data_IF_887503972895
#
_entry.id   IF_887503972895
#
_cell.length_a   1.000
_cell.length_b   1.000
_cell.length_c   1.000
_cell.angle_alpha   90.00
_cell.angle_beta   90.00
_cell.angle_gamma   90.00
#
_symmetry.space_group_name_H-M   'P 1'
#
loop_
_entity.id
_entity.type
_entity.pdbx_description
1 polymer ?
#
# COMPACT_ATOMS: atom_id res chain seq x y z
N UNK A 1 -18.68 -34.69 -48.15
CA UNK A 1 -18.18 -35.50 -46.62
C UNK A 1 -18.67 -34.20 -45.69
N UNK A 2 -19.82 -34.49 -45.13
CA UNK A 2 -19.81 -33.35 -43.85
C UNK A 2 -19.64 -33.93 -42.59
N UNK A 3 -18.50 -33.03 -41.90
CA UNK A 3 -17.95 -33.73 -40.34
C UNK A 3 -19.04 -32.84 -39.65
N UNK A 4 -19.53 -34.07 -38.74
CA UNK A 4 -20.02 -33.30 -37.59
C UNK A 4 -19.54 -33.60 -36.22
N UNK A 5 -19.02 -32.44 -36.23
CA UNK A 5 -18.33 -32.22 -34.83
C UNK A 5 -19.45 -32.32 -33.71
N UNK A 6 -19.27 -33.39 -33.37
CA UNK A 6 -20.18 -33.58 -31.62
C UNK A 6 -19.52 -32.77 -30.01
N UNK A 7 -19.98 -31.97 -30.42
CA UNK A 7 -19.10 -31.15 -28.30
C UNK A 7 -19.57 -31.55 -27.40
N UNK A 8 -19.06 -32.71 -26.78
CA UNK A 8 -19.17 -33.02 -25.44
C UNK A 8 -19.44 -31.85 -24.78
N UNK A 9 -20.61 -31.69 -24.05
CA UNK A 9 -20.70 -30.87 -23.20
C UNK A 9 -20.86 -31.42 -21.80
N UNK A 10 -19.54 -32.02 -21.21
CA UNK A 10 -19.08 -32.46 -20.07
C UNK A 10 -19.91 -31.23 -18.32
N UNK A 11 -21.69 -31.35 -18.34
CA UNK A 11 -21.62 -30.93 -17.35
C UNK A 11 -21.26 -31.14 -15.84
N UNK A 12 -20.15 -30.82 -15.48
CA UNK A 12 -19.55 -31.36 -14.10
C UNK A 12 -20.66 -30.54 -13.08
N UNK A 13 -21.57 -31.81 -12.84
CA UNK A 13 -22.25 -31.76 -11.43
C UNK A 13 -21.51 -30.43 -10.15
N UNK A 14 -21.56 -29.36 -10.17
CA UNK A 14 -20.86 -28.87 -8.68
C UNK A 14 -21.14 -29.54 -7.68
N UNK A 15 -20.37 -29.86 -6.77
CA UNK A 15 -21.46 -30.35 -5.22
C UNK A 15 -21.72 -28.80 -4.62
N UNK A 16 -22.78 -28.91 -3.93
CA UNK A 16 -23.12 -27.49 -3.60
C UNK A 16 -23.32 -27.51 -1.88
N UNK A 17 -22.43 -26.54 -1.37
CA UNK A 17 -22.79 -26.88 0.17
C UNK A 17 -23.52 -25.53 0.51
N UNK A 18 -23.75 -25.82 1.88
CA UNK A 18 -24.88 -25.14 2.61
C UNK A 18 -23.39 -24.24 3.92
N UNK A 19 -24.07 -23.04 4.18
CA UNK A 19 -23.30 -21.94 5.23
C UNK A 19 -24.50 -21.92 5.83
N UNK A 20 -24.32 -22.11 7.40
CA UNK A 20 -25.58 -21.64 8.44
C UNK A 20 -24.36 -21.38 9.50
N UNK A 21 -25.76 -19.68 10.33
CA UNK A 21 -24.72 -19.21 11.30
C UNK A 21 -25.84 -18.43 12.07
N UNK A 22 -25.53 -17.70 13.13
CA UNK A 22 -26.28 -16.91 14.29
C UNK A 22 -25.42 -15.57 14.40
N UNK A 23 -25.82 -14.35 14.19
CA UNK A 23 -25.69 -13.13 14.45
C UNK A 23 -26.19 -12.92 15.55
N UNK A 24 -24.77 -12.71 16.66
CA UNK A 24 -25.36 -12.22 18.21
C UNK A 24 -24.20 -10.68 18.71
N UNK A 25 -24.45 -9.99 19.21
CA UNK A 25 -24.28 -8.86 19.90
C UNK A 25 -22.87 -8.86 20.52
N UNK A 26 -22.44 -8.54 21.32
CA UNK A 26 -21.30 -8.13 22.14
C UNK A 26 -21.44 -8.21 23.51
N UNK A 27 -22.61 -8.52 23.70
CA UNK A 27 -23.31 -9.20 25.04
C UNK A 27 -23.39 -10.60 24.81
N UNK A 28 -23.79 -11.20 24.07
CA UNK A 28 -24.14 -12.38 23.69
C UNK A 28 -25.78 -12.89 23.31
N UNK A 29 -26.34 -11.68 22.93
CA UNK A 29 -28.07 -12.02 22.69
C UNK A 29 -27.87 -12.21 20.99
N UNK A 30 -28.87 -12.42 20.66
CA UNK A 30 -29.52 -12.97 19.39
C UNK A 30 -29.80 -11.67 18.07
N UNK A 31 -29.27 -11.13 17.17
CA UNK A 31 -29.35 -10.02 16.60
C UNK A 31 -30.59 -10.54 15.65
N UNK A 32 -31.91 -10.05 15.68
CA UNK A 32 -32.58 -10.25 14.43
C UNK A 32 -32.65 -9.37 13.44
N UNK A 33 -33.11 -9.63 12.14
CA UNK A 33 -33.43 -8.54 11.39
C UNK A 33 -31.95 -7.97 10.99
N UNK A 34 -30.56 -8.29 11.18
CA UNK A 34 -29.32 -8.30 10.71
C UNK A 34 -29.00 -8.79 9.04
N UNK A 35 -28.73 -7.80 8.15
CA UNK A 35 -28.30 -8.41 6.86
C UNK A 35 -27.34 -8.95 6.67
N UNK A 36 -27.09 -9.84 6.36
CA UNK A 36 -25.88 -11.40 6.20
C UNK A 36 -25.87 -11.20 4.37
N UNK A 37 -24.89 -10.77 4.25
CA UNK A 37 -24.03 -10.82 2.48
C UNK A 37 -22.73 -11.77 2.77
N UNK A 38 -22.37 -13.06 1.49
CA UNK A 38 -21.37 -13.26 1.49
C UNK A 38 -20.70 -13.23 0.10
N UNK A 39 -19.58 -12.45 -0.10
CA UNK A 39 -18.91 -11.89 -1.13
C UNK A 39 -17.98 -13.27 -1.52
N UNK A 40 -17.35 -13.54 -2.61
CA UNK A 40 -16.34 -14.31 -3.22
C UNK A 40 -14.87 -13.52 -3.10
N UNK A 41 -13.83 -14.29 -3.50
CA UNK A 41 -12.50 -13.75 -3.50
C UNK A 41 -11.93 -12.75 -4.43
N UNK A 42 -12.93 -12.39 -5.49
CA UNK A 42 -13.12 -11.21 -6.01
C UNK A 42 -14.40 -10.04 -5.40
N UNK A 43 -14.56 -10.16 -4.38
CA UNK A 43 -15.18 -9.60 -3.64
C UNK A 43 -16.52 -8.98 -4.30
N UNK A 44 -17.54 -10.07 -4.97
CA UNK A 44 -18.83 -9.60 -5.77
C UNK A 44 -19.56 -10.14 -4.52
N UNK A 45 -20.70 -9.91 -4.69
CA UNK A 45 -21.94 -10.33 -4.03
C UNK A 45 -22.28 -11.48 -4.55
N UNK A 46 -22.00 -12.74 -3.69
CA UNK A 46 -22.83 -14.23 -4.17
C UNK A 46 -24.23 -14.51 -3.24
N UNK A 47 -24.72 -13.87 -2.27
CA UNK A 47 -25.56 -14.18 -1.54
C UNK A 47 -26.13 -13.37 -0.32
N UNK A 48 -27.12 -12.72 -0.52
CA UNK A 48 -28.05 -11.82 0.63
C UNK A 48 -29.19 -12.80 1.86
N UNK A 49 -29.24 -12.19 2.75
CA UNK A 49 -30.46 -12.90 3.73
C UNK A 49 -30.29 -11.69 5.10
N UNK A 50 -31.24 -11.53 5.47
CA UNK A 50 -31.79 -10.82 7.16
C UNK A 50 -31.60 -11.92 7.61
N UNK A 51 -31.54 -12.04 8.97
CA UNK A 51 -31.58 -12.98 10.40
C UNK A 51 -32.93 -13.26 10.58
N UNK A 52 -33.24 -14.16 10.73
CA UNK A 52 -35.11 -14.30 11.74
C UNK A 52 -35.26 -14.20 13.41
N UNK A 53 -36.19 -14.26 13.96
CA UNK A 53 -35.77 -13.80 15.19
C UNK A 53 -35.25 -14.17 15.82
N UNK A 54 -34.92 -15.42 15.92
CA UNK A 54 -33.77 -16.04 16.61
C UNK A 54 -32.08 -15.88 16.30
N UNK A 55 -31.83 -14.86 15.28
CA UNK A 55 -30.54 -14.30 14.85
C UNK A 55 -30.09 -15.28 13.60
N UNK A 56 -30.68 -16.07 13.45
CA UNK A 56 -30.16 -17.59 12.01
C UNK A 56 -29.92 -16.73 11.07
N UNK A 57 -28.87 -17.03 10.18
CA UNK A 57 -29.13 -17.19 8.87
C UNK A 57 -28.55 -18.67 7.81
N UNK A 58 -28.98 -18.33 6.75
CA UNK A 58 -28.65 -20.30 5.64
C UNK A 58 -28.40 -19.73 4.44
N UNK A 59 -27.47 -19.74 3.79
CA UNK A 59 -27.17 -19.68 2.78
C UNK A 59 -26.63 -21.18 2.30
N UNK A 60 -28.11 -21.68 0.90
CA UNK A 60 -27.24 -22.61 -0.04
C UNK A 60 -26.90 -22.86 -1.08
N UNK A 61 -26.59 -23.87 -1.98
CA UNK A 61 -25.81 -23.69 -3.07
C UNK A 61 -24.84 -23.15 -3.22
N UNK A 62 -23.78 -22.87 -2.62
CA UNK A 62 -22.77 -22.27 -2.26
C UNK A 62 -21.69 -23.39 -2.85
N UNK A 63 -20.70 -23.02 -3.67
CA UNK A 63 -19.40 -23.80 -4.27
C UNK A 63 -18.60 -23.73 -3.34
N UNK A 64 -17.59 -24.95 -3.60
CA UNK A 64 -16.30 -24.92 -2.97
C UNK A 64 -15.40 -23.78 -3.04
N UNK A 65 -14.85 -22.92 -1.98
CA UNK A 65 -13.86 -21.84 -2.29
C UNK A 65 -13.95 -20.77 -1.13
N UNK A 66 -12.99 -19.92 -1.41
CA UNK A 66 -12.72 -18.59 -0.10
C UNK A 66 -14.04 -17.50 -0.02
N UNK A 67 -14.46 -17.34 0.36
CA UNK A 67 -15.52 -16.40 1.23
C UNK A 67 -15.25 -15.32 2.03
N UNK A 68 -15.75 -14.28 1.90
CA UNK A 68 -16.03 -13.33 3.40
C UNK A 68 -17.49 -12.79 3.65
N UNK A 69 -17.71 -13.16 4.43
CA UNK A 69 -19.25 -13.17 5.47
C UNK A 69 -19.26 -11.77 5.95
N UNK A 70 -20.18 -10.80 5.84
CA UNK A 70 -20.55 -9.44 6.11
C UNK A 70 -21.82 -9.55 6.44
N UNK A 71 -21.70 -9.06 8.30
CA UNK A 71 -23.00 -8.82 8.71
C UNK A 71 -23.29 -7.37 9.00
N UNK A 72 -24.53 -6.89 8.85
CA UNK A 72 -24.82 -5.77 9.07
C UNK A 72 -26.03 -4.98 9.81
N UNK A 73 -25.85 -4.56 10.74
CA UNK A 73 -27.31 -3.99 11.80
C UNK A 73 -26.77 -2.44 11.68
N UNK A 74 -27.95 -1.40 11.51
CA UNK A 74 -27.73 -0.50 11.61
C UNK A 74 -26.42 0.62 11.40
N UNK A 75 -25.03 0.55 11.99
CA UNK A 75 -23.93 1.16 11.96
C UNK A 75 -23.18 0.11 11.94
N UNK A 76 -23.45 -0.78 12.74
CA UNK A 76 -22.02 -2.11 13.01
C UNK A 76 -21.99 -2.89 11.92
N UNK A 77 -20.73 -3.55 11.67
CA UNK A 77 -20.70 -4.30 10.97
C UNK A 77 -19.61 -5.39 11.24
N UNK A 78 -20.08 -6.80 11.43
CA UNK A 78 -18.83 -7.81 11.68
C UNK A 78 -18.56 -8.56 10.13
N UNK A 79 -17.28 -9.09 9.90
CA UNK A 79 -16.43 -9.67 8.69
C UNK A 79 -16.07 -10.97 9.31
N UNK A 80 -16.07 -11.70 8.50
CA UNK A 80 -15.88 -13.24 9.07
C UNK A 80 -15.17 -13.61 7.51
N UNK A 81 -13.82 -14.55 7.89
CA UNK A 81 -13.17 -15.22 6.41
C UNK A 81 -13.56 -16.40 6.64
N UNK A 82 -14.36 -17.46 5.18
CA UNK A 82 -14.54 -18.42 5.62
C UNK A 82 -13.63 -19.21 4.35
N UNK A 83 -13.33 -20.50 4.25
CA UNK A 83 -12.88 -21.61 3.43
C UNK A 83 -14.02 -22.67 3.83
N UNK A 84 -14.35 -22.82 2.00
CA UNK A 84 -15.32 -24.28 1.72
C UNK A 84 -14.53 -25.14 0.97
N UNK A 85 -13.68 -26.44 2.00
CA UNK A 85 -12.86 -27.25 0.98
C UNK A 85 -14.08 -28.48 0.55
N UNK A 86 -14.58 -28.99 1.52
CA UNK A 86 -15.11 -30.03 1.31
C UNK A 86 -16.44 -30.78 1.92
N UNK A 87 -17.20 -29.88 2.92
CA UNK A 87 -17.82 -29.93 3.93
C UNK A 87 -18.90 -29.09 4.16
N UNK A 88 -19.99 -29.36 4.33
CA UNK A 88 -20.98 -27.67 4.97
C UNK A 88 -20.62 -27.46 6.27
N UNK A 89 -20.75 -26.19 6.48
CA UNK A 89 -20.32 -25.44 7.47
C UNK A 89 -21.85 -24.94 8.28
N UNK A 90 -21.94 -25.72 9.02
CA UNK A 90 -22.73 -25.39 10.54
C UNK A 90 -22.17 -24.75 12.02
N UNK A 91 -23.16 -23.90 12.48
CA UNK A 91 -22.67 -22.89 13.96
C UNK A 91 -21.59 -22.28 13.53
N UNK A 92 -21.56 -21.07 12.62
CA UNK A 92 -20.76 -20.00 12.50
C UNK A 92 -22.14 -18.87 13.35
N UNK A 93 -20.98 -18.30 13.94
CA UNK A 93 -21.28 -17.02 15.23
C UNK A 93 -20.73 -15.89 14.58
N UNK A 94 -21.54 -14.93 14.27
CA UNK A 94 -20.78 -13.37 13.62
C UNK A 94 -21.43 -12.73 15.14
N UNK A 95 -20.67 -12.20 15.73
CA UNK A 95 -20.68 -11.33 16.97
C UNK A 95 -20.42 -9.47 16.48
N UNK A 96 -21.94 -8.80 16.28
CA UNK A 96 -21.26 -7.33 15.80
C UNK A 96 -21.02 -6.63 17.20
N UNK A 97 -20.25 -5.54 16.43
CA UNK A 97 -19.82 -4.37 18.41
C UNK A 97 -19.20 -3.46 17.56
N UNK A 98 -18.47 -2.06 18.31
CA UNK A 98 -17.28 -1.63 17.44
C UNK A 98 -16.30 -2.23 17.31
N UNK A 99 -15.78 -1.73 16.41
CA UNK A 99 -14.59 -2.70 15.73
C UNK A 99 -13.79 -3.69 16.67
N UNK A 100 -13.64 -4.59 16.24
CA UNK A 100 -12.20 -5.37 17.30
C UNK A 100 -12.56 -6.76 16.39
N UNK A 101 -11.71 -6.93 15.13
CA UNK A 101 -11.04 -8.03 14.79
C UNK A 101 -10.67 -9.02 15.25
N UNK A 102 -12.01 -10.12 15.58
CA UNK A 102 -11.40 -11.29 16.10
C UNK A 102 -11.05 -12.70 14.56
N UNK A 103 -9.59 -12.69 15.01
CA UNK A 103 -9.24 -13.88 14.04
C UNK A 103 -9.87 -15.21 15.11
N UNK A 104 -10.35 -16.10 14.58
CA UNK A 104 -11.34 -17.99 15.20
C UNK A 104 -10.42 -18.23 15.80
N UNK A 105 -10.01 -19.22 16.76
CA UNK A 105 -9.65 -20.75 16.77
C UNK A 105 -10.91 -21.41 17.13
N UNK A 106 -11.19 -22.21 16.14
CA UNK A 106 -11.88 -24.20 16.42
C UNK A 106 -11.85 -24.63 17.60
N UNK A 107 -13.23 -25.20 17.65
CA UNK A 107 -13.73 -25.57 18.69
C UNK A 107 -13.53 -27.31 18.80
N UNK A 108 -13.36 -27.87 19.95
CA UNK A 108 -13.64 -28.98 20.14
C UNK A 108 -14.44 -29.07 21.37
N UNK A 109 -15.87 -28.61 21.45
CA UNK A 109 -16.93 -30.57 21.62
C UNK A 109 -16.63 -30.53 23.29
N UNK A 110 -17.99 -31.05 23.56
CA UNK A 110 -19.29 -31.09 23.38
C UNK A 110 -20.22 -30.97 24.57
N UNK A 111 -21.48 -30.46 24.59
CA UNK A 111 -22.48 -30.80 24.45
C UNK A 111 -23.32 -31.05 25.79
N UNK A 112 -23.92 -31.01 26.79
CA UNK A 112 -25.09 -30.58 26.45
C UNK A 112 -25.74 -31.40 28.29
N UNK A 113 -26.53 -31.22 28.76
CA UNK A 113 -28.17 -30.35 28.77
C UNK A 113 -28.68 -29.70 29.95
N UNK A 114 -29.86 -29.39 29.63
CA UNK A 114 -30.56 -28.17 30.50
C UNK A 114 -31.37 -28.56 31.79
N UNK A 115 -31.75 -27.96 32.69
CA UNK A 115 -32.96 -27.47 33.66
C UNK A 115 -32.95 -27.09 34.89
N UNK A 116 -33.19 -25.93 34.90
CA UNK A 116 -33.62 -25.50 36.16
C UNK A 116 -35.19 -26.24 36.40
N UNK A 117 -35.48 -26.34 37.35
CA UNK A 117 -35.90 -25.43 38.86
C UNK A 117 -35.79 -25.40 40.10
N UNK A 118 -35.38 -24.33 40.94
CA UNK A 118 -35.80 -24.14 42.27
C UNK A 118 -35.30 -25.28 44.05
N UNK A 119 -34.59 -24.71 44.74
CA UNK A 119 -34.93 -24.17 45.97
C UNK A 119 -33.80 -25.20 47.37
N UNK A 120 -33.04 -24.13 47.91
CA UNK A 120 -32.51 -24.23 49.25
C UNK A 120 -31.70 -25.27 49.38
N UNK A 121 -30.83 -25.16 49.87
CA UNK A 121 -29.88 -25.41 50.97
C UNK A 121 -28.70 -24.01 50.90
N UNK A 122 -28.63 -23.78 52.10
CA UNK A 122 -27.38 -22.65 53.17
C UNK A 122 -26.52 -23.74 53.36
N UNK A 123 -25.02 -23.76 52.16
CA UNK A 123 -23.83 -24.61 52.61
C UNK A 123 -22.68 -23.38 52.04
N UNK A 124 -22.11 -22.88 53.43
CA UNK A 124 -20.63 -22.34 53.33
C UNK A 124 -19.75 -22.16 52.39
N UNK A 125 -19.74 -20.89 52.14
CA UNK A 125 -19.00 -20.01 51.26
C UNK A 125 -17.85 -20.53 51.08
N UNK A 126 -17.08 -20.91 49.78
CA UNK A 126 -15.25 -21.20 49.75
C UNK A 126 -15.04 -20.17 49.49
N UNK A 127 -13.39 -20.00 50.46
CA UNK A 127 -12.83 -18.91 50.22
C UNK A 127 -12.24 -18.56 48.55
N UNK A 128 -12.50 -19.80 47.81
CA UNK A 128 -11.75 -19.85 46.97
C UNK A 128 -12.61 -19.28 45.55
N UNK A 129 -13.87 -18.97 45.87
CA UNK A 129 -14.66 -17.85 44.81
C UNK A 129 -14.49 -16.46 45.44
N UNK A 130 -14.01 -16.50 46.68
CA UNK A 130 -14.10 -14.70 46.77
C UNK A 130 -12.62 -14.51 46.12
N UNK A 131 -11.58 -15.59 46.51
CA UNK A 131 -10.20 -15.25 45.46
C UNK A 131 -10.58 -15.28 43.86
N UNK A 132 -11.43 -16.22 43.56
CA UNK A 132 -11.58 -16.20 42.16
C UNK A 132 -12.58 -14.48 41.87
N UNK A 133 -13.15 -14.18 42.81
CA UNK A 133 -13.86 -12.43 42.55
C UNK A 133 -13.51 -11.58 42.09
N UNK A 134 -11.86 -11.73 43.62
CA UNK A 134 -11.18 -10.30 43.92
C UNK A 134 -10.42 -10.48 41.92
N UNK A 135 -9.19 -11.61 41.99
CA UNK A 135 -8.79 -11.49 40.42
C UNK A 135 -9.66 -11.57 39.80
N UNK A 136 -10.85 -11.54 39.49
CA UNK A 136 -11.30 -11.47 38.08
C UNK A 136 -12.27 -9.49 38.43
N UNK A 137 -11.95 -9.37 39.30
CA UNK A 137 -12.19 -7.75 39.31
C UNK A 137 -10.75 -6.95 39.36
N UNK A 138 -9.83 -7.04 39.94
CA UNK A 138 -8.53 -6.51 39.66
C UNK A 138 -8.03 -7.01 37.70
N UNK A 139 -8.50 -8.43 37.07
CA UNK A 139 -8.97 -8.53 35.60
C UNK A 139 -9.35 -7.37 35.33
N UNK A 140 -10.34 -6.96 35.62
CA UNK A 140 -11.71 -6.10 35.05
C UNK A 140 -10.61 -4.78 34.85
N UNK A 141 -10.55 -4.10 36.18
CA UNK A 141 -9.31 -3.05 36.50
C UNK A 141 -8.65 -2.94 35.40
N UNK A 142 -7.65 -3.93 35.67
CA UNK A 142 -6.40 -4.10 34.55
C UNK A 142 -6.97 -3.87 32.86
N UNK A 143 -7.81 -4.27 32.46
CA UNK A 143 -8.84 -4.58 31.24
C UNK A 143 -8.87 -2.73 31.05
N UNK A 144 -9.80 -2.32 32.16
CA UNK A 144 -10.14 -0.71 32.03
C UNK A 144 -9.09 0.49 31.76
N UNK A 145 -7.66 -0.13 32.41
CA UNK A 145 -6.64 0.69 32.60
C UNK A 145 -6.15 0.52 31.22
N UNK A 146 -5.69 -0.54 31.09
CA UNK A 146 -5.47 -0.90 29.44
C UNK A 146 -6.02 0.05 28.47
N UNK A 147 -7.69 -0.17 28.26
CA UNK A 147 -8.66 0.13 27.38
C UNK A 147 -8.12 2.13 27.06
N UNK A 148 -8.06 2.90 28.76
CA UNK A 148 -7.96 4.20 29.02
C UNK A 148 -6.34 4.47 28.50
N UNK A 149 -5.49 3.72 28.73
CA UNK A 149 -4.28 3.82 27.78
C UNK A 149 -4.19 4.08 26.32
N UNK A 150 -5.19 2.62 26.27
CA UNK A 150 -5.07 2.94 24.71
C UNK A 150 -5.85 4.01 24.05
N UNK A 151 -7.06 4.60 24.85
CA UNK A 151 -7.52 5.66 24.64
C UNK A 151 -6.69 6.89 24.64
N UNK A 152 -5.53 7.10 25.55
CA UNK A 152 -4.96 7.89 25.67
C UNK A 152 -3.81 8.15 24.57
N UNK A 153 -3.21 7.04 24.13
CA UNK A 153 -2.38 6.68 23.06
C UNK A 153 -2.97 7.39 21.59
N UNK A 154 -3.78 6.97 21.41
CA UNK A 154 -4.96 6.97 20.33
C UNK A 154 -5.47 8.90 20.25
N UNK A 155 -5.91 9.40 21.54
CA UNK A 155 -5.34 10.99 21.60
C UNK A 155 -3.86 11.82 21.17
N UNK A 156 -3.44 10.98 22.02
CA UNK A 156 -1.68 11.56 21.58
C UNK A 156 -1.75 11.10 20.33
N UNK A 157 -1.53 10.36 19.48
CA UNK A 157 -1.25 9.91 18.40
C UNK A 157 -1.71 11.17 17.28
N UNK A 158 -3.60 10.93 17.63
CA UNK A 158 -4.60 11.69 16.72
C UNK A 158 -3.71 13.62 17.05
N UNK A 159 -3.27 14.18 18.23
CA UNK A 159 -2.82 15.53 18.51
C UNK A 159 -1.05 15.16 17.36
N UNK A 160 -0.87 14.19 17.74
CA UNK A 160 0.72 14.28 16.83
C UNK A 160 0.62 14.57 15.47
N UNK A 161 -0.18 13.72 14.90
CA UNK A 161 -0.57 13.66 13.67
C UNK A 161 -1.02 15.01 13.16
N UNK A 162 -1.67 15.61 13.91
CA UNK A 162 -2.11 17.43 13.72
C UNK A 162 -1.01 18.21 13.59
N UNK A 163 -0.11 17.84 14.52
CA UNK A 163 1.31 18.68 14.67
C UNK A 163 2.17 18.37 13.31
N UNK A 164 2.24 17.42 13.11
CA UNK A 164 2.89 17.25 12.07
C UNK A 164 2.26 17.62 10.59
N UNK A 165 1.15 17.34 10.39
CA UNK A 165 0.71 18.74 9.12
C UNK A 165 -0.81 19.23 9.90
N UNK A 166 -0.97 20.44 9.77
CA UNK A 166 -1.99 21.36 10.38
C UNK A 166 -3.33 21.15 8.87
N UNK A 167 -2.64 20.71 7.69
CA UNK A 167 -3.89 20.40 6.65
C UNK A 167 -4.93 19.46 6.79
N UNK A 168 -4.39 17.94 7.53
CA UNK A 168 -4.94 17.15 7.07
C UNK A 168 -6.30 17.22 8.18
N UNK A 169 -6.75 18.02 8.69
CA UNK A 169 -7.99 18.15 9.57
C UNK A 169 -8.65 18.63 7.91
N UNK A 170 -9.14 18.69 7.38
CA UNK A 170 -9.51 19.29 5.90
C UNK A 170 -9.41 17.71 5.13
N UNK A 171 -10.69 17.49 5.00
CA UNK A 171 -11.46 16.45 4.02
C UNK A 171 -11.40 16.20 2.32
N UNK A 172 -11.45 17.54 2.29
CA UNK A 172 -11.33 17.68 0.68
C UNK A 172 -9.97 19.06 -0.07
N UNK A 173 -9.69 18.50 -0.81
CA UNK A 173 -8.44 19.47 -1.51
C UNK A 173 -9.47 19.70 -2.35
N UNK A 174 -9.30 21.22 -2.98
CA UNK A 174 -9.90 21.93 -4.23
C UNK A 174 -8.65 22.37 -4.71
N UNK A 175 -9.38 22.23 -6.22
CA UNK A 175 -8.13 22.17 -7.23
C UNK A 175 -8.47 23.37 -8.07
N UNK A 176 -7.99 24.75 -8.00
CA UNK A 176 -9.11 25.62 -8.67
C UNK A 176 -7.56 25.78 -10.36
N UNK A 177 -8.92 26.51 -11.27
CA UNK A 177 -8.16 26.78 -13.32
C UNK A 177 -6.81 27.10 -13.27
N UNK A 178 -6.33 28.23 -11.67
CA UNK A 178 -5.14 28.98 -11.80
C UNK A 178 -4.19 28.34 -11.17
N UNK A 179 -4.52 26.70 -11.13
CA UNK A 179 -3.47 25.71 -10.53
C UNK A 179 -3.42 25.69 -8.43
N UNK A 180 -3.93 26.97 -8.02
CA UNK A 180 -3.87 26.84 -6.85
C UNK A 180 -4.65 25.55 -6.26
N UNK A 181 -4.57 25.43 -5.32
CA UNK A 181 -5.23 24.35 -4.45
C UNK A 181 -5.65 24.84 -2.78
N UNK A 182 -6.95 24.74 -2.83
CA UNK A 182 -7.25 24.95 -1.48
C UNK A 182 -7.63 23.73 -0.24
N UNK A 183 -7.46 23.68 0.75
CA UNK A 183 -7.72 22.88 1.67
C UNK A 183 -8.93 23.49 2.50
N UNK A 184 -10.02 22.82 3.14
CA UNK A 184 -11.13 23.23 3.73
C UNK A 184 -12.01 22.29 3.43
N UNK A 185 -13.16 22.27 4.41
CA UNK A 185 -14.28 22.00 4.16
C UNK A 185 -15.17 22.73 3.72
N UNK A 186 -15.91 22.03 3.14
CA UNK A 186 -17.28 22.09 2.57
C UNK A 186 -18.19 22.59 3.09
N UNK A 187 -18.76 24.10 3.16
CA UNK A 187 -20.03 24.16 3.92
C UNK A 187 -21.63 24.47 3.06
N UNK A 188 -20.93 24.72 1.98
CA UNK A 188 -22.26 25.06 1.41
C UNK A 188 -21.85 25.16 -0.38
N UNK A 189 -22.19 24.45 -1.51
CA UNK A 189 -22.27 24.26 -2.55
C UNK A 189 -23.34 24.05 -3.23
N UNK A 190 -23.51 25.07 -4.68
CA UNK A 190 -24.18 25.39 -5.57
C UNK A 190 -23.72 25.14 -6.99
N UNK A 191 -24.42 25.72 -7.78
CA UNK A 191 -23.82 25.70 -9.50
C UNK A 191 -23.04 27.24 -9.59
N UNK A 192 -23.52 28.03 -8.93
CA UNK A 192 -22.26 29.39 -9.39
C UNK A 192 -21.00 29.69 -8.21
N UNK A 193 -21.16 29.23 -7.03
CA UNK A 193 -20.82 29.67 -5.57
C UNK A 193 -20.00 28.16 -4.93
N UNK A 194 -19.25 28.42 -4.19
CA UNK A 194 -19.11 26.99 -3.12
C UNK A 194 -18.17 28.13 -2.11
N UNK A 195 -18.77 27.94 -0.62
CA UNK A 195 -18.64 27.97 0.54
C UNK A 195 -17.72 27.02 0.76
N UNK A 196 -16.10 27.67 1.36
CA UNK A 196 -15.24 27.12 1.90
C UNK A 196 -14.77 27.23 3.25
N UNK A 197 -14.85 26.22 4.22
CA UNK A 197 -14.06 26.58 5.77
C UNK A 197 -12.70 25.82 5.60
N UNK A 198 -11.47 27.30 5.43
CA UNK A 198 -10.32 26.84 5.47
C UNK A 198 -9.68 27.46 6.75
N UNK A 199 -8.59 26.60 7.24
CA UNK A 199 -7.62 27.27 8.53
C UNK A 199 -7.83 28.73 8.81
N UNK A 200 -8.06 29.55 7.70
CA UNK A 200 -7.77 30.92 8.50
C UNK A 200 -9.76 31.91 8.55
N UNK A 201 -10.56 30.75 8.51
CA UNK A 201 -11.83 31.19 7.81
C UNK A 201 -12.81 31.00 6.58
N UNK A 202 -13.83 31.99 6.18
CA UNK A 202 -14.33 30.99 5.33
C UNK A 202 -13.86 31.99 3.98
N UNK A 203 -13.63 31.17 3.08
CA UNK A 203 -13.45 31.68 1.41
C UNK A 203 -14.95 30.88 0.27
N UNK A 204 -15.12 32.30 -0.12
CA UNK A 204 -16.21 32.51 -1.23
C UNK A 204 -15.37 31.95 -2.24
N UNK A 205 -15.85 30.86 -3.27
CA UNK A 205 -15.30 30.64 -4.74
C UNK A 205 -15.94 30.48 -5.80
N UNK A 206 -15.81 30.50 -6.57
CA UNK A 206 -16.80 30.77 -8.18
C UNK A 206 -16.60 28.99 -9.01
N UNK A 207 -17.80 28.60 -8.67
CA UNK A 207 -18.15 27.18 -9.16
C UNK A 207 -17.27 26.78 -10.40
N UNK A 208 -17.00 28.11 -11.57
CA UNK A 208 -16.38 28.15 -12.66
C UNK A 208 -15.02 28.10 -12.43
N UNK A 209 -14.31 28.21 -11.23
CA UNK A 209 -13.40 28.51 -10.97
C UNK A 209 -12.25 26.94 -10.51
N UNK A 210 -13.30 26.17 -10.14
CA UNK A 210 -13.13 24.74 -9.79
C UNK A 210 -13.07 23.90 -10.84
N UNK A 211 -11.85 23.19 -10.80
CA UNK A 211 -11.55 22.05 -11.70
C UNK A 211 -11.83 20.60 -11.36
N UNK A 212 -11.41 20.36 -9.96
CA UNK A 212 -12.09 19.31 -9.07
C UNK A 212 -12.03 18.67 -7.61
N UNK A 213 -12.45 18.51 -6.97
CA UNK A 213 -12.89 18.24 -5.53
C UNK A 213 -12.20 16.79 -5.21
N UNK A 214 -11.38 16.31 -4.54
CA UNK A 214 -10.82 15.62 -4.27
C UNK A 214 -10.52 15.30 -2.79
N UNK A 215 -10.64 14.29 -2.05
CA UNK A 215 -10.48 13.75 -0.61
C UNK A 215 -9.23 13.78 -0.92
N UNK A 216 -8.54 14.52 0.71
CA UNK A 216 -7.41 14.10 1.16
C UNK A 216 -7.71 13.11 2.28
N UNK A 217 -7.27 12.27 1.34
CA UNK A 217 -6.83 10.96 2.29
C UNK A 217 -5.54 10.75 2.51
N UNK A 218 -5.28 11.00 3.84
CA UNK A 218 -3.56 10.83 4.41
C UNK A 218 -3.35 9.19 3.82
N UNK A 219 -2.07 9.24 3.48
CA UNK A 219 -1.43 8.31 3.32
C UNK A 219 -1.14 7.73 4.57
N UNK A 220 -1.76 6.92 5.23
CA UNK A 220 -1.37 6.56 6.71
C UNK A 220 -0.14 5.37 5.94
N UNK A 221 1.44 5.64 6.13
CA UNK A 221 2.57 4.93 5.73
C UNK A 221 1.94 3.94 6.82
N UNK A 222 1.64 2.47 6.42
CA UNK A 222 1.56 1.23 7.16
C UNK A 222 2.67 1.03 7.18
N UNK A 223 2.75 0.98 8.82
CA UNK A 223 4.32 0.77 9.38
C UNK A 223 3.99 -0.98 9.10
N UNK A 224 4.86 -1.73 8.09
CA UNK A 224 4.80 -2.81 7.35
C UNK A 224 5.12 -3.43 9.23
N UNK A 225 4.36 -4.03 9.79
CA UNK A 225 4.47 -5.01 10.83
C UNK A 225 5.22 -5.79 10.72
N UNK A 226 6.89 -6.08 11.62
CA UNK A 226 7.50 -7.18 11.31
C UNK A 226 7.20 -7.73 12.63
N UNK A 227 6.19 -9.04 12.58
CA UNK A 227 6.39 -10.07 13.67
C UNK A 227 7.73 -10.54 14.47
N UNK A 228 7.57 -10.40 15.79
CA UNK A 228 8.42 -10.42 16.87
C UNK A 228 9.23 -11.46 16.61
N UNK A 229 8.53 -12.57 16.42
CA UNK A 229 9.03 -14.05 16.09
C UNK A 229 10.44 -13.85 15.22
N UNK A 230 10.37 -12.90 13.99
CA UNK A 230 11.89 -12.98 13.02
C UNK A 230 12.98 -12.38 14.01
N UNK A 231 12.50 -11.26 15.05
CA UNK A 231 13.42 -10.63 15.50
C UNK A 231 14.61 -10.76 16.74
N UNK A 232 14.60 -12.44 17.16
CA UNK A 232 15.10 -13.20 17.30
C UNK A 232 16.51 -13.94 16.21
N UNK A 233 15.82 -14.57 15.36
CA UNK A 233 16.43 -15.18 14.60
C UNK A 233 17.02 -13.93 13.41
N UNK A 234 17.08 -13.26 13.21
CA UNK A 234 18.00 -12.06 12.83
C UNK A 234 19.06 -11.53 13.50
N UNK A 235 20.21 -11.65 13.33
CA UNK A 235 21.42 -11.35 13.71
C UNK A 235 21.68 -10.56 12.60
N UNK A 236 21.63 -9.27 12.97
CA UNK A 236 21.79 -8.17 11.44
C UNK A 236 23.32 -8.13 10.97
N UNK A 237 23.26 -8.42 9.50
CA UNK A 237 23.96 -8.71 9.01
C UNK A 237 25.58 -7.48 9.72
N UNK A 238 26.43 -8.42 9.41
CA UNK A 238 28.02 -7.66 10.53
C UNK A 238 27.64 -5.97 9.73
N UNK A 239 27.34 -4.73 10.78
CA UNK A 239 27.72 -3.30 9.98
C UNK A 239 28.48 -3.30 9.27
N UNK A 240 28.46 -2.60 7.66
CA UNK A 240 29.67 -2.66 7.36
C UNK A 240 30.23 -1.97 7.67
N UNK A 241 31.80 -2.38 7.91
CA UNK A 241 32.65 -1.18 8.61
C UNK A 241 32.58 0.21 8.38
N UNK A 242 31.98 1.14 9.03
CA UNK A 242 31.62 2.49 8.77
C UNK A 242 33.01 2.78 8.43
N UNK A 243 33.73 3.33 6.99
CA UNK A 243 34.93 3.99 6.56
C UNK A 243 35.43 4.53 7.77
N UNK A 244 35.95 4.30 8.45
CA UNK A 244 36.85 5.20 9.54
C UNK A 244 37.13 6.47 8.86
N UNK A 245 37.07 7.28 9.41
CA UNK A 245 37.46 8.36 9.12
C UNK A 245 38.67 9.04 8.95
N UNK A 246 39.59 8.39 7.97
CA UNK A 246 40.75 8.98 7.87
C UNK A 246 41.01 10.70 7.88
N UNK A 247 41.23 10.73 9.32
CA UNK A 247 41.42 11.85 10.28
C UNK A 247 42.77 12.57 9.33
N UNK A 248 42.87 13.38 8.53
CA UNK A 248 43.49 14.30 7.89
C UNK A 248 45.00 14.18 8.16
N UNK A 249 45.53 12.81 7.00
CA UNK A 249 47.70 12.82 7.39
C UNK A 249 47.77 13.96 6.85
N UNK A 250 48.76 14.99 7.00
CA UNK A 250 49.13 16.25 7.26
C UNK A 250 49.42 16.42 5.92
N UNK A 251 49.29 15.64 4.77
CA UNK A 251 50.34 16.13 3.34
C UNK A 251 48.84 16.21 2.45
N UNK A 252 48.46 17.45 2.37
CA UNK A 252 47.59 17.94 1.67
C UNK A 252 47.44 17.45 -0.19
N UNK A 253 48.96 17.39 -0.48
CA UNK A 253 49.32 16.95 -2.07
C UNK A 253 48.55 15.01 -2.32
N UNK A 254 47.93 14.10 -1.47
CA UNK A 254 47.63 12.91 -1.76
C UNK A 254 46.30 12.98 -1.75
N UNK A 255 45.12 13.91 -1.57
CA UNK A 255 43.63 14.60 -1.37
C UNK A 255 43.48 15.06 -2.49
N UNK A 256 44.16 16.14 -2.66
CA UNK A 256 43.92 17.29 -3.88
C UNK A 256 43.92 16.47 -5.63
N UNK A 257 45.08 15.22 -5.63
CA UNK A 257 45.02 14.60 -6.75
C UNK A 257 44.50 13.38 -7.07
N UNK A 258 43.36 12.85 -6.42
CA UNK A 258 42.66 11.72 -6.77
C UNK A 258 41.54 12.19 -7.26
N UNK A 259 40.52 13.08 -6.69
CA UNK A 259 39.64 13.43 -6.78
C UNK A 259 39.91 14.68 -8.21
N UNK A 260 40.37 15.40 -8.47
CA UNK A 260 40.64 16.58 -9.60
C UNK A 260 41.27 15.63 -10.85
N UNK A 261 41.62 14.26 -10.15
CA UNK A 261 41.99 13.40 -10.98
C UNK A 261 40.95 12.36 -11.74
N UNK A 262 39.85 12.07 -11.11
CA UNK A 262 38.78 11.63 -11.54
C UNK A 262 38.17 11.51 -13.02
N UNK A 263 37.22 11.06 -13.55
CA UNK A 263 36.40 11.08 -14.48
C UNK A 263 35.03 12.12 -14.34
N UNK A 264 35.17 13.01 -15.31
CA UNK A 264 33.63 13.76 -14.75
C UNK A 264 32.83 14.07 -16.03
N UNK A 265 31.95 13.17 -16.17
CA UNK A 265 30.93 13.77 -17.95
C UNK A 265 30.08 14.95 -17.73
N UNK A 266 29.95 15.97 -18.47
CA UNK A 266 29.03 16.56 -18.03
C UNK A 266 28.40 17.32 -19.51
N UNK A 267 27.10 17.50 -19.58
CA UNK A 267 26.54 17.63 -20.87
C UNK A 267 27.00 18.86 -21.62
N UNK A 268 27.06 18.90 -22.62
CA UNK A 268 27.79 20.56 -23.45
C UNK A 268 26.22 21.17 -24.37
N UNK A 269 25.67 21.74 -23.27
CA UNK A 269 24.39 22.15 -24.45
C UNK A 269 23.58 21.95 -24.05
N UNK A 270 22.37 21.93 -24.84
CA UNK A 270 21.23 21.47 -24.75
C UNK A 270 20.99 20.14 -25.46
N UNK A 271 19.81 19.23 -24.92
CA UNK A 271 19.18 17.81 -25.83
C UNK A 271 18.49 18.53 -26.89
N UNK A 272 18.76 18.32 -27.92
CA UNK A 272 17.92 18.32 -29.52
C UNK A 272 17.04 17.46 -28.73
N UNK A 273 15.61 17.55 -29.29
CA UNK A 273 14.76 17.06 -29.78
C UNK A 273 14.20 16.81 -30.99
N UNK A 274 14.18 15.81 -31.88
CA UNK A 274 13.77 15.57 -33.22
C UNK A 274 12.64 14.39 -33.66
N UNK A 275 11.30 15.20 -34.03
CA UNK A 275 10.36 13.94 -34.11
C UNK A 275 10.61 13.59 -35.59
N UNK A 276 10.51 12.29 -36.05
CA UNK A 276 10.92 11.84 -38.04
C UNK A 276 9.73 11.68 -37.57
N UNK A 277 8.72 11.66 -39.13
CA UNK A 277 7.87 11.37 -39.74
C UNK A 277 7.08 9.94 -39.22
N UNK A 278 7.95 8.80 -38.86
CA UNK A 278 7.33 7.88 -38.16
C UNK A 278 6.87 8.36 -36.88
N UNK A 279 6.91 9.18 -36.27
CA UNK A 279 6.19 9.79 -35.10
C UNK A 279 7.58 9.37 -33.89
N UNK A 280 8.37 8.82 -34.56
CA UNK A 280 9.72 8.51 -33.03
C UNK A 280 10.63 9.60 -33.42
N UNK A 281 10.93 9.68 -31.75
CA UNK A 281 11.74 10.80 -31.14
C UNK A 281 12.90 10.57 -31.14
N UNK A 282 13.48 11.14 -31.74
CA UNK A 282 15.49 11.60 -31.50
C UNK A 282 15.66 12.50 -30.21
N UNK A 283 16.59 11.92 -29.60
CA UNK A 283 17.23 12.84 -28.33
C UNK A 283 18.79 12.49 -29.31
N UNK A 284 19.47 14.15 -29.63
CA UNK A 284 20.85 14.46 -29.48
C UNK A 284 21.16 15.35 -28.72
N UNK A 285 22.35 14.74 -28.40
CA UNK A 285 23.32 15.68 -27.41
C UNK A 285 24.80 15.28 -27.60
N UNK A 286 25.57 16.46 -26.51
CA UNK A 286 27.12 16.16 -27.15
C UNK A 286 27.60 16.25 -25.60
N UNK A 287 28.27 15.31 -24.74
CA UNK A 287 28.83 15.38 -23.44
C UNK A 287 30.33 15.82 -23.57
N UNK A 288 30.96 15.71 -22.54
CA UNK A 288 32.15 16.39 -22.56
C UNK A 288 33.09 15.78 -21.08
N UNK A 289 34.00 14.92 -21.29
CA UNK A 289 34.84 15.06 -20.27
C UNK A 289 35.77 15.63 -19.34
N UNK A 290 35.24 16.45 -18.38
CA UNK A 290 36.05 17.47 -17.64
C UNK A 290 37.08 17.14 -16.77
N UNK A 291 36.82 15.93 -16.58
CA UNK A 291 37.73 15.21 -15.29
C UNK A 291 38.86 14.70 -16.17
N UNK A 292 40.18 14.69 -15.38
CA UNK A 292 41.72 14.43 -15.55
C UNK A 292 42.40 12.82 -15.28
N UNK A 293 40.95 12.09 -15.56
CA UNK A 293 40.73 10.46 -15.93
C UNK A 293 40.17 10.22 -16.96
N UNK A 294 40.43 9.13 -17.56
CA UNK A 294 39.75 8.73 -19.18
C UNK A 294 38.23 8.05 -18.63
N UNK A 295 37.16 8.81 -18.66
CA UNK A 295 35.50 8.30 -18.60
C UNK A 295 36.08 6.59 -19.56
N UNK A 296 35.15 5.54 -19.06
CA UNK A 296 34.87 4.51 -19.85
C UNK A 296 33.19 3.36 -19.58
N UNK A 297 32.80 3.14 -21.08
CA UNK A 297 31.94 2.67 -21.40
C UNK A 297 30.24 4.15 -20.75
N UNK A 298 30.85 4.69 -21.43
CA UNK A 298 29.94 6.30 -21.12
C UNK A 298 28.71 6.35 -21.49
N UNK A 299 27.93 6.09 -20.28
CA UNK A 299 26.10 6.27 -20.83
C UNK A 299 25.37 7.11 -20.81
N UNK A 300 24.30 7.28 -21.67
CA UNK A 300 23.05 8.42 -20.84
C UNK A 300 21.89 7.47 -20.57
N UNK A 301 21.52 7.38 -19.46
CA UNK A 301 20.11 7.28 -19.26
C UNK A 301 18.94 8.06 -19.29
N UNK A 302 17.49 8.09 -19.96
CA UNK A 302 16.89 8.69 -19.87
C UNK A 302 15.80 7.99 -19.09
N UNK A 303 14.99 8.47 -18.47
CA UNK A 303 13.90 7.94 -17.70
C UNK A 303 12.54 9.11 -18.16
N UNK A 304 11.57 8.15 -19.34
CA UNK A 304 10.91 8.91 -20.04
C UNK A 304 9.77 9.10 -19.50
N UNK A 305 8.43 9.61 -18.75
CA UNK A 305 7.78 9.94 -17.73
C UNK A 305 6.06 9.54 -18.59
N UNK A 306 5.08 8.80 -18.30
CA UNK A 306 4.47 8.21 -19.40
C UNK A 306 3.30 9.13 -18.82
N UNK A 307 2.53 8.98 -17.69
CA UNK A 307 1.71 9.26 -17.41
C UNK A 307 2.09 10.22 -16.08
N UNK A 308 0.40 10.77 -15.59
CA UNK A 308 0.91 11.32 -13.86
C UNK A 308 1.05 10.36 -13.42
N UNK A 309 0.51 9.38 -13.16
CA UNK A 309 0.28 7.96 -12.35
C UNK A 309 1.74 7.51 -12.15
N UNK A 310 2.60 7.92 -12.67
CA UNK A 310 4.22 7.64 -12.32
C UNK A 310 4.57 5.98 -12.80
N UNK A 311 4.17 5.66 -13.86
CA UNK A 311 4.59 5.35 -15.34
C UNK A 311 5.77 5.76 -15.92
N UNK A 312 6.67 4.86 -15.65
CA UNK A 312 8.20 5.24 -15.94
C UNK A 312 9.11 4.58 -17.27
N UNK A 313 9.58 4.33 -18.22
CA UNK A 313 10.54 3.78 -19.19
C UNK A 313 11.74 4.39 -19.00
N UNK A 314 12.64 3.59 -18.97
CA UNK A 314 14.05 3.75 -18.86
C UNK A 314 14.73 3.01 -19.99
N UNK A 315 15.46 4.29 -20.95
CA UNK A 315 16.29 3.90 -22.57
C UNK A 315 18.14 4.67 -22.23
N UNK A 316 18.75 3.84 -22.64
CA UNK A 316 19.79 3.76 -22.39
C UNK A 316 20.92 3.60 -24.01
N UNK A 317 21.58 5.30 -23.65
CA UNK A 317 22.00 5.20 -25.46
C UNK A 317 23.79 5.91 -24.68
N UNK A 318 24.63 4.26 -25.41
CA UNK A 318 25.96 4.98 -25.00
C UNK A 318 26.56 6.17 -25.88
N UNK A 319 27.53 6.85 -25.35
CA UNK A 319 28.43 8.46 -26.06
C UNK A 319 29.21 7.65 -26.93
N UNK A 320 29.27 7.98 -28.31
CA UNK A 320 30.24 8.27 -29.20
C UNK A 320 31.54 8.19 -28.56
N UNK A 321 32.79 8.12 -28.56
CA UNK A 321 33.86 8.03 -27.94
C UNK A 321 34.90 7.64 -28.85
N UNK A 322 36.27 7.63 -28.20
CA UNK A 322 37.26 7.09 -28.74
C UNK A 322 37.96 5.47 -28.67
N UNK A 323 38.00 4.71 -29.41
CA UNK A 323 38.88 3.44 -29.29
C UNK A 323 39.69 3.19 -28.56
N UNK A 324 39.07 2.30 -27.39
CA UNK A 324 40.35 2.14 -26.64
C UNK A 324 40.10 0.34 -26.32
N UNK A 325 41.09 -0.18 -26.29
CA UNK A 325 41.09 -1.67 -25.92
C UNK A 325 42.37 -1.69 -24.92
N UNK A 326 41.76 -2.72 -24.00
CA UNK A 326 41.85 -2.34 -22.07
C UNK A 326 42.55 -3.68 -21.95
N UNK A 327 43.70 -3.93 -21.30
CA UNK A 327 44.40 -4.77 -21.09
C UNK A 327 43.90 -6.56 -20.82
N UNK A 328 42.47 -6.47 -20.26
CA UNK A 328 41.54 -7.65 -20.92
C UNK A 328 41.40 -8.42 -22.30
N UNK A 329 41.85 -7.23 -23.20
CA UNK A 329 41.74 -7.70 -24.45
C UNK A 329 40.06 -6.98 -25.02
N UNK A 330 39.40 -6.36 -24.67
CA UNK A 330 38.19 -6.08 -24.76
C UNK A 330 38.50 -4.36 -25.25
N UNK A 331 37.84 -4.34 -26.85
CA UNK A 331 37.75 -2.79 -27.17
C UNK A 331 36.36 -2.52 -27.13
N UNK A 332 36.17 -0.82 -26.75
CA UNK A 332 35.27 -0.11 -26.38
C UNK A 332 35.35 0.95 -27.44
N UNK A 333 34.05 1.84 -27.94
CA UNK A 333 34.18 2.84 -28.24
C UNK A 333 33.34 4.22 -27.98
N UNK A 334 33.33 3.47 -26.46
CA UNK A 334 32.47 4.71 -25.43
C UNK A 334 33.52 5.03 -24.61
N UNK A 335 34.96 5.11 -24.47
CA UNK A 335 35.71 6.02 -24.03
C UNK A 335 35.86 7.53 -24.00
N UNK A 336 35.74 8.40 -23.22
CA UNK A 336 35.93 9.89 -23.26
C UNK A 336 37.30 9.75 -22.08
N UNK A 337 38.50 10.57 -23.71
CA UNK A 337 39.36 11.17 -22.59
C UNK A 337 39.29 12.49 -21.64
N UNK A 338 40.42 12.63 -21.11
CA UNK A 338 40.31 13.68 -20.76
C UNK A 338 40.16 14.85 -21.86
N UNK A 339 39.08 15.97 -21.42
CA UNK A 339 38.93 17.22 -22.17
C UNK A 339 38.04 16.87 -23.75
N UNK A 340 38.05 15.32 -23.72
CA UNK A 340 37.34 15.05 -24.87
C UNK A 340 35.80 14.87 -25.07
N UNK A 341 35.15 15.30 -25.97
CA UNK A 341 34.08 15.63 -26.50
C UNK A 341 33.02 14.02 -26.73
N UNK A 342 32.24 13.51 -26.50
CA UNK A 342 31.31 12.64 -27.42
C UNK A 342 30.09 13.13 -27.63
N UNK A 343 29.47 12.49 -28.82
CA UNK A 343 28.04 12.87 -29.24
C UNK A 343 26.80 11.08 -28.68
N UNK A 344 25.72 11.73 -28.60
CA UNK A 344 25.05 10.32 -28.30
C UNK A 344 23.95 10.34 -28.71
N UNK A 345 22.79 10.04 -29.45
CA UNK A 345 21.70 9.63 -30.56
C UNK A 345 20.98 8.54 -29.49
N UNK A 346 19.65 8.90 -29.11
CA UNK A 346 18.95 8.05 -28.51
C UNK A 346 17.48 8.41 -29.71
N UNK A 347 17.15 6.97 -29.88
CA UNK A 347 16.32 6.70 -30.93
C UNK A 347 14.88 6.16 -29.49
N UNK A 348 13.91 7.29 -29.37
CA UNK A 348 12.34 6.91 -28.50
C UNK A 348 11.69 6.21 -29.73
N UNK A 349 11.18 5.09 -29.74
CA UNK A 349 10.74 4.66 -30.73
C UNK A 349 8.95 5.02 -30.29
N UNK A 350 8.63 4.92 -31.23
CA UNK A 350 6.61 5.33 -31.18
C UNK A 350 5.50 4.57 -30.64
N UNK A 351 5.86 3.28 -30.11
CA UNK A 351 5.34 1.93 -29.60
C UNK A 351 5.14 2.33 -27.83
N UNK A 352 6.38 3.99 -27.33
CA UNK A 352 6.19 3.60 -26.15
C UNK A 352 4.92 4.71 -26.14
N UNK A 353 4.64 5.39 -26.87
CA UNK A 353 3.61 6.06 -27.22
C UNK A 353 4.11 7.80 -26.75
N UNK A 354 3.20 8.61 -26.40
CA UNK A 354 3.62 9.83 -26.15
C UNK A 354 3.64 10.10 -24.23
N UNK A 355 5.15 10.51 -24.34
CA UNK A 355 5.57 11.23 -22.86
C UNK A 355 5.16 12.33 -22.44
N UNK A 356 5.42 12.76 -21.27
CA UNK A 356 4.85 14.36 -20.54
C UNK A 356 6.09 14.77 -20.34
N UNK A 357 7.54 14.14 -20.18
CA UNK A 357 9.09 14.77 -20.25
C UNK A 357 9.71 13.32 -19.91
N UNK A 358 11.13 14.16 -19.48
CA UNK A 358 11.95 13.02 -19.39
C UNK A 358 12.95 13.76 -18.47
N UNK A 359 13.56 12.63 -17.63
CA UNK A 359 15.04 12.98 -17.14
C UNK A 359 15.96 12.55 -17.36
N UNK A 360 17.31 12.95 -17.34
CA UNK A 360 18.50 12.10 -17.78
C UNK A 360 19.55 11.88 -16.72
N UNK A 361 20.30 10.49 -16.67
CA UNK A 361 21.58 10.75 -15.96
C UNK A 361 22.45 9.84 -16.56
N UNK A 362 23.79 10.78 -16.12
CA UNK A 362 25.09 10.08 -17.25
C UNK A 362 26.08 9.49 -16.24
N UNK A 363 25.99 8.09 -16.60
CA UNK A 363 26.94 7.13 -15.81
C UNK A 363 28.05 6.63 -16.71
N UNK A 364 29.10 6.61 -16.11
CA UNK A 364 30.31 6.36 -16.72
C UNK A 364 31.40 5.08 -15.54
N UNK A 365 31.71 4.17 -16.00
CA UNK A 365 33.30 3.85 -15.28
C UNK A 365 33.94 3.74 -15.87
N UNK A 366 35.41 3.27 -14.39
CA UNK A 366 36.83 3.81 -14.80
C UNK A 366 37.30 2.27 -14.87
N UNK A 367 37.90 2.14 -15.53
CA UNK A 367 39.13 1.12 -15.59
C UNK A 367 40.26 1.48 -15.73
N UNK A 368 41.38 1.13 -15.20
CA UNK A 368 42.84 1.19 -15.10
C UNK A 368 43.30 0.60 -16.41
#
# INVERSE_FOLDING_TARGET
MFVVMFILVNSTFAKNFKISGNVLDITGENISNAIVILFNDSNEEIANEKTNKKGSFQFKKIKAGKYLLRANKDTETANLNIDIEASDLEGIELTIGPETTSQSNDNQGQKSDSQQPNTESVDRVPQDQYVLTEISFELKKMGAEIDNLSSQLRDLQARSEMWVNPLSIYQKEIILNNGSTVFGKIVYQDEETLKVETLVGFLVIDRSNVVRIIENVMAQEDQEYVPEQIRESYSPPPMPKLAEPRYVSDSSSNRVSSRERAANIVLVGNIAEKKDKSNNVTFTGQVKNVGGQRADFVKVNFVLRKNWSGETRTLTSFVGGSYYTFDSGITTDSSLLPGASGEFELIVPSDIGSFLGYSYTIDWEEYE
#
